data_IF_183082019663
#
_entry.id   IF_183082019663
#
_cell.length_a   1.000
_cell.length_b   1.000
_cell.length_c   1.000
_cell.angle_alpha   90.00
_cell.angle_beta   90.00
_cell.angle_gamma   90.00
#
_symmetry.space_group_name_H-M   'P 1'
#
loop_
_entity.id
_entity.type
_entity.pdbx_description
1 polymer ?
#
# COMPACT_ATOMS: atom_id res chain seq x y z
N UNK A 1 15.71 12.07 -14.11
CA UNK A 1 15.06 10.66 -13.70
C UNK A 1 14.63 11.64 -12.08
N UNK A 2 13.65 12.23 -11.55
CA UNK A 2 13.24 12.67 -10.56
C UNK A 2 12.66 10.91 -9.72
N UNK A 3 13.57 10.75 -8.73
CA UNK A 3 13.13 9.74 -7.83
C UNK A 3 12.03 10.21 -7.36
N UNK A 4 10.83 9.59 -6.89
CA UNK A 4 9.85 10.23 -5.63
C UNK A 4 10.51 9.79 -4.44
N UNK A 5 11.11 11.20 -3.88
CA UNK A 5 10.93 10.53 -2.06
C UNK A 5 9.93 9.85 -1.50
N UNK A 6 10.10 9.15 -0.24
CA UNK A 6 9.23 8.19 0.19
C UNK A 6 9.32 9.35 1.64
N UNK A 7 8.15 10.43 1.54
CA UNK A 7 8.82 11.49 3.34
C UNK A 7 7.53 10.96 4.35
N UNK A 8 7.77 10.81 5.46
CA UNK A 8 7.25 11.62 6.61
C UNK A 8 7.01 12.90 7.39
N UNK A 9 6.33 13.55 7.56
CA UNK A 9 6.21 14.70 8.61
C UNK A 9 6.57 14.00 9.91
N UNK A 10 7.49 14.65 10.31
CA UNK A 10 8.12 14.42 11.47
C UNK A 10 7.05 14.91 12.80
N UNK A 11 6.46 13.78 13.62
CA UNK A 11 5.56 14.56 14.35
C UNK A 11 6.16 15.23 15.59
N UNK A 12 7.46 15.72 16.08
CA UNK A 12 8.10 16.08 16.85
C UNK A 12 8.26 17.63 17.01
N UNK A 13 8.17 18.02 15.53
CA UNK A 13 7.68 19.65 15.49
C UNK A 13 6.35 20.19 14.12
N UNK A 14 6.07 18.43 13.63
CA UNK A 14 4.65 18.89 12.47
C UNK A 14 5.32 19.83 11.46
N UNK A 15 6.26 20.22 10.74
CA UNK A 15 6.11 21.15 9.86
C UNK A 15 4.98 20.92 9.22
N UNK A 16 4.62 22.26 8.41
CA UNK A 16 3.49 22.55 7.48
C UNK A 16 4.13 23.04 5.96
N UNK A 17 3.14 23.31 5.18
CA UNK A 17 3.42 23.87 3.81
C UNK A 17 3.76 24.46 4.10
N UNK A 18 5.06 25.64 3.92
CA UNK A 18 6.04 27.05 3.30
C UNK A 18 6.88 27.24 5.04
N UNK A 19 6.69 25.99 5.56
CA UNK A 19 8.07 26.21 6.83
C UNK A 19 9.30 26.23 6.26
N UNK A 20 10.57 26.67 6.47
CA UNK A 20 11.69 26.02 5.67
C UNK A 20 12.13 24.56 6.61
N UNK A 21 12.29 23.88 5.69
CA UNK A 21 12.39 22.13 6.25
C UNK A 21 13.94 21.91 5.77
N UNK A 22 14.03 20.35 6.64
CA UNK A 22 15.37 19.63 6.29
C UNK A 22 14.50 17.99 6.40
N UNK A 23 15.12 17.72 5.45
CA UNK A 23 15.07 15.63 5.61
C UNK A 23 16.13 15.05 6.07
N UNK A 24 15.52 14.25 7.12
CA UNK A 24 16.68 13.02 7.37
C UNK A 24 16.33 11.93 7.29
N UNK A 25 17.55 10.96 6.22
CA UNK A 25 17.47 9.81 5.56
C UNK A 25 17.85 8.76 6.56
N UNK A 26 15.82 7.79 7.04
CA UNK A 26 16.49 7.09 7.89
C UNK A 26 16.97 5.71 7.54
N UNK A 27 17.19 5.32 8.27
CA UNK A 27 17.53 3.41 7.53
C UNK A 27 17.09 2.30 6.65
N UNK A 28 15.63 2.72 6.52
CA UNK A 28 14.59 2.48 5.85
C UNK A 28 14.47 2.43 4.80
N UNK A 29 15.23 3.70 4.67
CA UNK A 29 15.28 4.70 2.87
C UNK A 29 14.05 5.76 3.13
N UNK A 30 13.07 6.23 4.29
CA UNK A 30 12.28 6.78 4.19
C UNK A 30 13.17 8.21 4.78
N UNK A 31 12.37 9.21 4.30
CA UNK A 31 12.96 10.78 4.55
C UNK A 31 11.78 11.30 5.82
N UNK A 32 12.73 11.20 7.21
CA UNK A 32 11.69 12.22 8.32
C UNK A 32 11.94 13.69 7.97
N UNK A 33 10.75 14.28 7.63
CA UNK A 33 10.65 16.00 7.20
C UNK A 33 10.64 16.63 8.64
N UNK A 34 11.71 17.86 9.17
CA UNK A 34 11.32 18.49 9.94
C UNK A 34 12.05 19.99 9.64
N UNK A 35 11.70 21.10 10.46
CA UNK A 35 11.71 22.13 10.77
C UNK A 35 12.86 22.27 10.51
N UNK A 36 13.90 23.68 9.91
CA UNK A 36 15.10 23.53 9.74
C UNK A 36 15.82 23.83 11.08
N UNK A 37 15.05 24.51 12.16
CA UNK A 37 15.21 24.56 13.67
C UNK A 37 14.77 24.03 14.61
N UNK A 38 14.44 22.72 13.86
CA UNK A 38 14.28 21.16 15.06
C UNK A 38 15.73 20.84 15.37
N UNK A 39 15.37 20.84 16.89
CA UNK A 39 16.39 20.66 18.38
C UNK A 39 16.68 19.05 18.34
N UNK A 40 15.85 18.30 17.48
CA UNK A 40 16.35 16.81 17.86
C UNK A 40 17.16 16.71 16.47
N UNK A 41 17.57 17.37 15.70
CA UNK A 41 18.49 17.22 14.56
C UNK A 41 19.93 17.31 15.18
N UNK A 42 20.24 17.86 15.98
CA UNK A 42 21.39 17.47 17.26
C UNK A 42 21.88 16.43 17.55
N UNK A 43 20.79 15.61 17.47
CA UNK A 43 21.41 14.28 18.16
C UNK A 43 21.22 13.30 17.01
N UNK A 44 21.37 14.02 15.64
CA UNK A 44 21.18 12.57 14.45
C UNK A 44 22.50 13.06 13.94
N UNK A 45 22.96 11.59 13.06
CA UNK A 45 23.65 11.73 12.44
C UNK A 45 23.93 12.55 10.99
N UNK A 46 24.65 13.77 11.36
CA UNK A 46 24.61 14.69 10.31
C UNK A 46 24.76 14.41 9.02
N UNK A 47 25.38 13.54 8.43
CA UNK A 47 25.26 12.94 7.16
C UNK A 47 24.08 12.22 6.42
N UNK A 48 23.73 12.36 7.22
CA UNK A 48 22.50 11.62 6.89
C UNK A 48 21.00 13.03 6.69
N UNK A 49 21.84 14.11 6.85
CA UNK A 49 20.73 15.28 6.89
C UNK A 49 20.97 15.98 4.93
N UNK A 50 19.58 16.25 4.54
CA UNK A 50 19.46 16.29 3.25
C UNK A 50 18.89 17.67 3.41
N UNK A 51 19.11 18.55 2.50
CA UNK A 51 18.38 19.73 1.81
C UNK A 51 17.63 19.71 1.25
N UNK A 52 15.98 19.69 1.47
CA UNK A 52 14.81 19.57 0.68
C UNK A 52 13.77 20.89 1.07
N UNK A 53 13.19 20.70 -0.10
CA UNK A 53 11.71 21.61 -0.31
C UNK A 53 10.93 21.16 -0.71
N UNK A 54 9.88 21.77 -0.11
CA UNK A 54 8.54 21.22 -0.48
C UNK A 54 7.92 21.05 -1.89
N UNK A 55 8.63 21.63 -2.95
CA UNK A 55 8.76 21.01 -4.40
C UNK A 55 9.02 19.84 -4.75
N UNK A 56 10.10 19.51 -3.55
CA UNK A 56 10.79 17.97 -4.17
C UNK A 56 9.75 16.95 -3.41
N UNK A 57 9.24 17.19 -2.59
CA UNK A 57 8.45 15.87 -1.59
C UNK A 57 7.16 16.13 -2.81
N UNK A 58 6.35 14.88 -3.08
CA UNK A 58 5.87 14.61 -3.85
C UNK A 58 4.17 15.14 -2.73
N UNK A 59 3.23 15.59 -3.78
CA UNK A 59 1.71 16.19 -3.00
C UNK A 59 0.93 15.43 -2.88
N UNK A 60 0.13 15.46 -1.99
CA UNK A 60 -0.75 14.08 -1.50
C UNK A 60 -1.62 14.59 -2.72
N UNK A 61 -2.34 15.41 -3.80
CA UNK A 61 -2.68 15.38 -4.87
C UNK A 61 -1.89 14.38 -6.03
N UNK A 62 -0.10 14.33 -5.87
CA UNK A 62 0.13 13.43 -6.70
C UNK A 62 0.10 11.98 -6.57
N UNK A 63 -0.45 11.72 -5.09
CA UNK A 63 -0.55 10.36 -4.86
C UNK A 63 -1.99 10.13 -5.53
N UNK A 64 -2.95 11.04 -4.98
CA UNK A 64 -4.51 10.61 -5.57
C UNK A 64 -4.65 10.83 -7.08
N UNK A 65 -3.64 11.43 -7.71
CA UNK A 65 -3.86 11.45 -9.48
C UNK A 65 -3.74 10.39 -9.76
N UNK A 66 -2.48 9.48 -9.17
CA UNK A 66 -1.72 8.10 -9.41
C UNK A 66 -3.03 6.95 -9.11
N UNK A 67 -3.33 7.03 -7.86
CA UNK A 67 -4.57 6.61 -7.65
C UNK A 67 -5.47 5.96 -8.80
N UNK A 68 -6.30 7.12 -9.22
CA UNK A 68 -7.29 7.89 -10.12
C UNK A 68 -6.47 7.00 -11.48
N UNK A 69 -5.17 7.30 -11.68
CA UNK A 69 -4.94 7.06 -12.98
C UNK A 69 -4.46 5.09 -12.81
N UNK A 70 -4.42 4.57 -11.62
CA UNK A 70 -4.36 3.46 -11.47
C UNK A 70 -5.36 2.72 -11.97
N UNK A 71 -7.01 3.47 -11.66
CA UNK A 71 -8.62 2.60 -11.56
C UNK A 71 -8.31 2.41 -13.37
N UNK A 72 -7.98 3.78 -14.09
CA UNK A 72 -8.33 3.36 -15.28
C UNK A 72 -7.77 2.28 -16.01
N UNK A 73 -6.91 1.70 -15.16
CA UNK A 73 -6.40 0.26 -15.75
C UNK A 73 -6.49 -0.84 -15.76
N UNK A 74 -7.94 -1.02 -14.26
CA UNK A 74 -8.57 -2.17 -13.95
C UNK A 74 -10.15 -2.46 -15.04
N UNK A 75 -9.97 -3.48 -15.33
CA UNK A 75 -11.13 -4.36 -16.07
C UNK A 75 -12.20 -4.84 -15.21
N UNK A 76 -13.43 -5.55 -15.28
CA UNK A 76 -14.32 -5.92 -15.04
C UNK A 76 -13.73 -7.39 -14.27
N UNK A 77 -12.94 -8.28 -14.55
CA UNK A 77 -12.52 -9.01 -13.85
C UNK A 77 -11.66 -8.82 -12.52
N UNK A 78 -10.74 -7.63 -12.76
CA UNK A 78 -10.24 -6.92 -11.76
C UNK A 78 -10.93 -6.68 -10.61
N UNK A 79 -12.37 -6.11 -11.46
CA UNK A 79 -14.00 -5.35 -10.14
C UNK A 79 -14.34 -7.19 -9.45
N UNK A 80 -14.41 -7.95 -10.17
CA UNK A 80 -14.67 -8.86 -9.61
C UNK A 80 -13.95 -9.84 -8.79
N UNK A 81 -12.59 -10.01 -8.51
CA UNK A 81 -11.69 -10.54 -8.02
C UNK A 81 -11.40 -9.55 -7.10
N UNK A 82 -11.42 -8.34 -7.05
CA UNK A 82 -11.40 -7.31 -5.72
C UNK A 82 -12.26 -7.49 -4.75
N UNK A 83 -14.19 -7.37 -5.54
CA UNK A 83 -14.85 -7.73 -4.84
C UNK A 83 -15.06 -9.08 -3.71
N UNK A 84 -14.45 -10.34 -4.39
CA UNK A 84 -14.51 -11.12 -3.89
C UNK A 84 -13.44 -11.39 -2.78
N UNK A 85 -12.24 -10.41 -2.68
CA UNK A 85 -11.65 -10.28 -1.54
C UNK A 85 -12.44 -9.75 -0.74
N UNK A 86 -13.02 -8.68 -0.72
CA UNK A 86 -14.01 -7.59 0.08
C UNK A 86 -14.81 -8.72 0.83
N UNK A 87 -15.66 -9.59 0.00
CA UNK A 87 -16.99 -10.03 0.56
C UNK A 87 -15.98 -11.57 1.53
N UNK A 88 -15.33 -11.74 0.69
CA UNK A 88 -14.65 -13.53 1.34
C UNK A 88 -13.13 -13.36 2.00
N UNK A 89 -13.07 -12.18 2.24
CA UNK A 89 -11.85 -11.75 2.76
C UNK A 89 -10.45 -12.43 1.80
N UNK A 90 -9.08 -13.17 3.11
CA UNK A 90 -8.46 -13.68 2.19
C UNK A 90 -8.36 -14.96 1.35
N UNK A 91 -7.74 -14.97 0.69
CA UNK A 91 -7.77 -16.49 -0.35
C UNK A 91 -6.65 -16.48 -1.23
N UNK A 92 -6.42 -17.46 -1.91
CA UNK A 92 -5.51 -17.97 -2.95
C UNK A 92 -6.08 -17.90 -4.23
N UNK A 93 -5.52 -17.47 -5.38
CA UNK A 93 -5.70 -17.34 -6.66
C UNK A 93 -6.42 -18.51 -7.30
N UNK A 94 -6.18 -19.63 -6.81
CA UNK A 94 -6.97 -20.76 -7.52
C UNK A 94 -8.36 -20.88 -6.75
N UNK A 95 -9.03 -20.26 -5.60
CA UNK A 95 -10.06 -20.57 -4.92
C UNK A 95 -10.93 -19.08 -5.54
N UNK A 96 -9.89 -18.18 -5.77
CA UNK A 96 -10.79 -16.89 -6.44
C UNK A 96 -10.84 -17.22 -7.78
N UNK A 97 -10.17 -17.69 -8.71
CA UNK A 97 -10.54 -17.82 -10.02
C UNK A 97 -12.14 -19.13 -9.91
N UNK A 98 -12.25 -20.53 -9.63
CA UNK A 98 -13.59 -20.72 -9.59
C UNK A 98 -14.70 -20.20 -9.11
N UNK A 99 -14.51 -19.19 -7.89
CA UNK A 99 -15.55 -18.65 -7.15
C UNK A 99 -15.60 -17.68 -8.31
N UNK A 100 -15.19 -16.63 -9.11
CA UNK A 100 -15.35 -15.64 -9.60
C UNK A 100 -15.70 -16.11 -11.54
N UNK A 101 -15.22 -17.49 -11.63
CA UNK A 101 -15.78 -17.97 -12.88
C UNK A 101 -14.65 -17.94 -14.01
N UNK A 102 -13.05 -17.86 -14.05
CA UNK A 102 -12.24 -17.42 -14.91
C UNK A 102 -11.49 -18.88 -14.70
N UNK A 103 -10.07 -18.90 -15.37
CA UNK A 103 -8.70 -19.88 -15.98
C UNK A 103 -7.94 -19.37 -14.29
N UNK A 104 -7.37 -20.52 -14.04
CA UNK A 104 -6.33 -20.04 -13.03
C UNK A 104 -5.11 -19.20 -13.57
N UNK A 105 -4.86 -19.21 -14.56
CA UNK A 105 -3.60 -19.00 -15.27
C UNK A 105 -4.00 -16.95 -15.50
N UNK A 106 -5.51 -17.12 -15.82
CA UNK A 106 -6.12 -15.11 -15.60
C UNK A 106 -5.84 -14.98 -14.42
N UNK A 107 -6.43 -15.67 -13.42
CA UNK A 107 -6.68 -14.96 -12.21
C UNK A 107 -5.69 -15.01 -11.50
N UNK A 108 -3.99 -15.70 -11.81
CA UNK A 108 -2.64 -15.10 -11.49
C UNK A 108 -1.90 -14.02 -11.91
N UNK A 109 -2.51 -14.06 -13.41
CA UNK A 109 -2.33 -12.60 -14.14
C UNK A 109 -3.01 -11.18 -13.74
N UNK A 110 -3.72 -11.22 -12.96
CA UNK A 110 -5.06 -10.13 -12.84
C UNK A 110 -4.66 -9.70 -10.92
N UNK A 111 -4.22 -11.33 -10.48
CA UNK A 111 -3.46 -10.95 -8.72
C UNK A 111 -1.94 -10.59 -8.66
N UNK A 112 -1.88 -10.86 -9.87
CA UNK A 112 -0.06 -10.27 -10.19
C UNK A 112 0.16 -8.56 -10.51
N UNK A 113 -1.18 -8.42 -11.55
CA UNK A 113 -1.32 -6.69 -11.81
C UNK A 113 -1.76 -5.50 -10.62
N UNK A 114 -2.87 -6.54 -10.12
CA UNK A 114 -3.45 -6.01 -8.92
C UNK A 114 -2.36 -5.80 -7.91
N UNK A 115 -1.34 -6.49 -7.26
CA UNK A 115 -0.58 -6.33 -6.49
C UNK A 115 0.33 -5.49 -7.23
N UNK A 116 1.08 -5.48 -8.51
CA UNK A 116 1.72 -4.06 -8.77
C UNK A 116 1.07 -2.61 -8.86
N UNK A 117 -0.20 -2.24 -9.00
CA UNK A 117 -0.75 -1.29 -9.11
C UNK A 117 -1.21 -1.46 -7.27
N UNK A 118 -1.19 -2.10 -6.54
CA UNK A 118 -0.88 -1.76 -4.98
C UNK A 118 -2.80 -1.52 -4.10
N UNK A 119 -3.21 -2.62 -5.07
CA UNK A 119 -4.91 -2.76 -4.32
C UNK A 119 -5.34 -4.17 -3.74
N UNK A 120 -4.12 -5.32 -4.18
CA UNK A 120 -3.45 -6.42 -3.20
C UNK A 120 -2.27 -6.28 -2.79
N UNK A 121 -2.40 -6.95 -1.55
CA UNK A 121 -1.02 -7.80 -0.85
C UNK A 121 -0.80 -8.93 -0.52
N UNK A 122 0.13 -9.43 -0.93
CA UNK A 122 0.38 -10.62 -0.46
C UNK A 122 0.28 -10.57 1.32
N UNK A 123 -0.19 -11.90 1.87
CA UNK A 123 -0.10 -11.57 3.07
C UNK A 123 0.86 -12.14 3.88
N UNK A 124 1.04 -11.94 5.17
CA UNK A 124 3.01 -12.14 5.41
C UNK A 124 2.99 -13.49 6.39
N UNK A 125 1.69 -13.31 7.63
CA UNK A 125 1.69 -14.75 8.22
C UNK A 125 1.54 -15.48 7.79
N UNK A 126 2.08 -16.86 8.02
CA UNK A 126 2.25 -17.98 7.66
C UNK A 126 0.51 -18.72 8.09
N UNK A 127 0.27 -18.37 9.74
CA UNK A 127 -0.73 -18.83 9.93
C UNK A 127 -2.07 -17.77 10.06
N UNK A 128 -2.99 -17.87 9.14
CA UNK A 128 -4.05 -17.31 8.79
C UNK A 128 -5.42 -17.60 9.16
N UNK A 129 -6.30 -16.64 10.00
CA UNK A 129 -7.49 -17.02 9.76
C UNK A 129 -8.34 -16.73 8.22
N UNK A 130 -9.18 -17.39 7.50
CA UNK A 130 -9.29 -17.64 6.51
C UNK A 130 -10.78 -17.37 6.52
N UNK A 131 -11.40 -16.24 5.65
CA UNK A 131 -12.79 -16.45 5.09
C UNK A 131 -13.42 -15.56 5.70
N UNK A 132 -14.27 -14.18 5.72
CA UNK A 132 -14.98 -13.95 6.54
C UNK A 132 -16.62 -14.48 6.51
N UNK A 133 -17.41 -14.47 7.78
CA UNK A 133 -18.46 -14.84 7.80
C UNK A 133 -18.22 -16.64 8.03
N UNK A 134 -17.59 -16.64 9.36
CA UNK A 134 -16.95 -18.15 9.27
C UNK A 134 -16.28 -17.81 11.18
N UNK A 135 -17.47 -19.10 11.92
CA UNK A 135 -16.95 -19.15 13.48
C UNK A 135 -15.12 -18.81 13.94
N UNK A 136 -15.31 -18.12 14.23
CA UNK A 136 -13.94 -17.23 15.22
C UNK A 136 -12.94 -19.03 15.81
N UNK A 137 -11.83 -18.74 15.39
CA UNK A 137 -10.80 -19.92 15.59
C UNK A 137 -11.13 -21.25 14.66
N UNK A 138 -12.37 -21.45 14.08
CA UNK A 138 -12.48 -22.90 13.81
C UNK A 138 -11.51 -23.09 12.66
N UNK A 139 -10.78 -21.98 11.94
CA UNK A 139 -9.76 -23.00 10.59
C UNK A 139 -8.30 -21.76 10.74
N UNK A 140 -7.41 -21.77 11.66
CA UNK A 140 -5.97 -21.44 12.03
C UNK A 140 -5.36 -22.67 11.22
N UNK A 141 -5.14 -22.40 9.98
CA UNK A 141 -4.37 -23.00 9.10
C UNK A 141 -2.94 -22.99 8.39
N UNK A 142 -1.89 -23.50 8.62
CA UNK A 142 -0.47 -23.03 7.96
C UNK A 142 -0.92 -22.84 6.55
N UNK A 143 -0.38 -21.99 6.03
CA UNK A 143 -0.43 -21.32 4.36
C UNK A 143 0.07 -22.77 3.66
N UNK A 144 -0.09 -23.25 2.47
CA UNK A 144 0.50 -23.85 1.31
C UNK A 144 0.78 -22.95 0.32
N UNK A 145 -0.56 -22.02 -0.19
CA UNK A 145 -0.46 -21.22 -1.09
C UNK A 145 -0.26 -19.75 -0.66
N UNK A 146 0.22 -19.62 -1.78
CA UNK A 146 0.25 -17.46 -2.16
C UNK A 146 -0.86 -17.15 -1.61
N UNK A 147 -1.59 -16.16 -0.52
CA UNK A 147 -2.47 -15.84 -0.07
C UNK A 147 -2.23 -14.53 -0.55
N UNK A 148 -3.47 -13.45 -0.98
CA UNK A 148 -3.52 -12.07 -0.79
C UNK A 148 -4.56 -11.52 0.11
N UNK A 149 -4.67 -10.22 0.26
CA UNK A 149 -5.47 -9.13 1.16
C UNK A 149 -5.94 -8.11 0.20
N UNK A 150 -7.47 -7.64 0.74
CA UNK A 150 -7.54 -6.53 -0.19
C UNK A 150 -6.58 -4.90 0.45
N UNK A 151 -5.86 -4.05 0.23
CA UNK A 151 -5.31 -3.10 0.43
C UNK A 151 -6.88 -1.86 0.62
N UNK A 152 -5.97 -0.85 1.43
CA UNK A 152 -6.89 0.47 1.59
C UNK A 152 -7.54 0.43 -0.12
N UNK A 153 -6.06 0.71 -0.52
CA UNK A 153 -6.49 1.35 -2.33
C UNK A 153 -7.42 0.28 -2.58
N UNK A 154 -7.88 -1.19 -2.91
CA UNK A 154 -8.44 -1.51 -3.06
C UNK A 154 -9.86 -1.53 -2.76
N UNK A 155 -10.43 -1.46 -1.30
CA UNK A 155 -11.52 -1.08 -0.49
C UNK A 155 -12.19 0.43 -1.02
N UNK A 156 -11.19 1.54 -1.12
CA UNK A 156 -11.77 2.35 -1.83
C UNK A 156 -11.75 2.95 -3.00
N UNK A 157 -11.36 1.52 -4.04
CA UNK A 157 -12.09 1.46 -5.66
C UNK A 157 -13.10 1.10 -5.40
N UNK A 158 -13.50 0.36 -4.67
CA UNK A 158 -14.71 -0.46 -4.66
C UNK A 158 -15.73 0.09 -3.90
N UNK A 159 -15.45 1.20 -2.89
CA UNK A 159 -16.52 2.31 -3.16
C UNK A 159 -17.38 3.08 -4.12
N UNK A 160 -16.27 3.31 -4.62
CA UNK A 160 -17.00 3.94 -5.88
C UNK A 160 -18.08 3.27 -7.41
N UNK A 161 -17.95 2.33 -6.36
CA UNK A 161 -18.73 0.99 -7.48
C UNK A 161 -19.84 0.51 -7.28
#
# INVERSE_FOLDING_TARGET
>A
MSQVLNYKISGCCSPVRGDVIIGYLKDSGEISVHKAKCQHLEKLQPERILQITWEELPNDNDKEEKINEDFYQLDDVDYQILKHHQQMGIDYSIAVARDVGISTEACFEHHRKLRQLGFLKRVEKVMIQYRKNIVNYKWVKHRNHTYYELTEKGERFLSFY
#
